data_IF_192876171304
#
_entry.id   IF_192876171304
#
_cell.length_a   1.000
_cell.length_b   1.000
_cell.length_c   1.000
_cell.angle_alpha   90.00
_cell.angle_beta   90.00
_cell.angle_gamma   90.00
#
_symmetry.space_group_name_H-M   'P 1'
#
loop_
_entity.id
_entity.type
_entity.pdbx_description
1 polymer ?
#
# COMPACT_ATOMS: atom_id res chain seq x y z
N UNK A 1 -17.27 -4.81 -4.68
CA UNK A 1 -18.00 -6.27 -5.35
C UNK A 1 -18.37 -5.99 -6.54
N UNK A 2 -19.09 -4.98 -7.02
CA UNK A 2 -19.35 -5.24 -8.37
C UNK A 2 -18.35 -5.09 -9.90
N UNK A 3 -16.95 -4.54 -9.14
CA UNK A 3 -16.14 -4.39 -10.44
C UNK A 3 -15.52 -6.01 -10.75
N UNK A 4 -15.52 -7.00 -9.35
CA UNK A 4 -15.00 -8.32 -9.46
C UNK A 4 -16.21 -9.18 -10.35
N UNK A 5 -17.30 -9.04 -9.81
CA UNK A 5 -18.38 -9.88 -10.68
C UNK A 5 -18.48 -8.95 -12.15
N UNK A 6 -18.48 -8.35 -12.08
CA UNK A 6 -18.63 -8.02 -13.76
C UNK A 6 -17.65 -8.48 -14.28
N UNK A 7 -16.46 -8.73 -14.12
CA UNK A 7 -15.38 -9.66 -14.42
C UNK A 7 -15.24 -10.80 -14.62
N UNK A 8 -15.64 -11.58 -14.01
CA UNK A 8 -16.43 -12.70 -13.92
C UNK A 8 -15.69 -13.28 -12.90
N UNK A 9 -14.92 -12.56 -11.97
CA UNK A 9 -13.69 -12.76 -10.56
C UNK A 9 -15.41 -13.11 -9.44
N UNK A 10 -14.73 -14.32 -8.74
CA UNK A 10 -15.45 -14.69 -7.37
C UNK A 10 -14.23 -14.53 -6.33
N UNK A 11 -14.64 -13.96 -5.29
CA UNK A 11 -13.45 -13.49 -4.12
C UNK A 11 -14.22 -13.63 -3.16
N UNK A 12 -13.60 -14.24 -2.11
CA UNK A 12 -14.06 -13.93 -0.46
C UNK A 12 -13.38 -12.49 0.11
N UNK A 13 -14.00 -11.77 0.46
CA UNK A 13 -13.47 -10.29 0.91
C UNK A 13 -13.40 -10.68 2.88
N UNK A 14 -12.25 -10.14 2.80
CA UNK A 14 -12.14 -9.71 4.60
C UNK A 14 -12.08 -7.89 4.82
N UNK A 15 -12.60 -7.56 5.44
CA UNK A 15 -11.84 -6.18 5.96
C UNK A 15 -11.13 -6.42 7.27
N UNK A 16 -9.72 -6.04 7.72
CA UNK A 16 -9.22 -5.81 8.61
C UNK A 16 -8.48 -4.65 9.03
N UNK A 17 -8.90 -4.15 10.56
CA UNK A 17 -9.04 -2.64 10.94
C UNK A 17 -7.14 -2.72 10.87
N UNK A 18 -6.84 -1.57 10.77
CA UNK A 18 -5.33 -0.99 11.16
C UNK A 18 -5.12 0.37 11.05
N UNK A 19 -4.04 0.74 11.80
CA UNK A 19 -3.41 2.04 11.91
C UNK A 19 -2.10 2.04 10.85
N UNK A 20 -2.35 3.10 10.03
CA UNK A 20 -1.35 3.22 9.03
C UNK A 20 -0.34 4.10 9.62
N UNK A 21 0.80 4.40 9.51
CA UNK A 21 1.79 5.52 9.84
C UNK A 21 2.94 5.55 8.09
N UNK A 22 2.26 6.57 7.77
CA UNK A 22 3.39 6.71 6.54
C UNK A 22 4.11 8.83 6.81
N UNK A 23 5.56 8.95 5.64
CA UNK A 23 5.32 9.74 5.38
C UNK A 23 4.36 10.73 4.64
N UNK A 24 4.13 11.77 5.16
CA UNK A 24 3.12 12.43 4.48
C UNK A 24 3.82 13.46 3.45
N UNK A 25 3.35 12.92 2.38
CA UNK A 25 3.82 14.51 1.33
C UNK A 25 3.47 15.63 0.61
N UNK A 26 4.09 17.02 1.05
CA UNK A 26 3.71 18.15 1.21
C UNK A 26 2.71 18.16 -0.36
N UNK A 27 3.32 17.71 -0.79
CA UNK A 27 2.49 17.82 -2.34
C UNK A 27 1.38 17.27 -2.58
N UNK A 28 0.90 16.37 -1.60
CA UNK A 28 -0.31 16.12 -1.20
C UNK A 28 -1.57 17.54 -0.95
N UNK A 29 -0.89 18.46 -0.09
CA UNK A 29 -1.45 19.59 -0.12
C UNK A 29 -0.84 20.39 1.40
N UNK A 30 -1.33 21.31 1.70
CA UNK A 30 -0.56 22.02 2.69
C UNK A 30 -0.97 21.04 3.96
N UNK A 31 -0.24 20.76 5.16
CA UNK A 31 -0.15 19.83 6.51
C UNK A 31 -1.40 21.19 7.01
N UNK A 32 -0.92 22.20 7.49
CA UNK A 32 -1.31 23.29 8.10
C UNK A 32 -2.66 23.50 7.81
N UNK A 33 -3.18 23.00 6.19
CA UNK A 33 -4.64 23.45 6.09
C UNK A 33 -5.98 22.13 6.24
N UNK A 34 -5.27 20.71 7.01
CA UNK A 34 -5.94 20.14 7.27
C UNK A 34 -7.11 19.98 8.45
N UNK A 35 -7.83 19.19 8.70
CA UNK A 35 -8.49 19.33 9.52
C UNK A 35 -8.74 17.82 9.89
N UNK A 36 -7.63 17.81 11.10
CA UNK A 36 -7.45 16.22 12.04
C UNK A 36 -8.56 15.75 12.28
N UNK A 37 -8.92 14.40 12.30
CA UNK A 37 -10.04 13.91 13.21
C UNK A 37 -9.38 12.53 13.92
N UNK A 38 -10.14 11.69 14.84
CA UNK A 38 -9.76 11.13 15.71
C UNK A 38 -9.53 9.64 14.77
N UNK A 39 -9.84 9.24 13.27
CA UNK A 39 -9.03 8.61 12.35
C UNK A 39 -7.72 9.27 11.28
N UNK A 40 -7.65 10.28 11.79
CA UNK A 40 -6.93 10.75 10.63
C UNK A 40 -6.03 12.03 11.31
N UNK A 41 -4.59 11.94 11.65
CA UNK A 41 -3.62 13.13 12.40
C UNK A 41 -2.16 13.38 11.11
N UNK A 42 -2.18 14.55 11.15
CA UNK A 42 -0.41 14.54 10.44
C UNK A 42 0.61 15.67 11.89
N UNK A 43 1.33 14.54 12.16
CA UNK A 43 2.16 15.40 12.88
C UNK A 43 3.62 15.81 11.83
N UNK A 44 4.04 16.22 12.77
CA UNK A 44 5.29 17.14 12.39
C UNK A 44 6.23 16.41 13.31
N UNK A 45 7.50 16.08 12.67
CA UNK A 45 9.01 15.27 12.72
C UNK A 45 10.06 16.39 12.58
N UNK A 46 11.04 15.73 13.09
CA UNK A 46 12.63 16.55 12.73
C UNK A 46 12.65 17.10 11.03
N UNK A 47 13.21 17.78 10.40
CA UNK A 47 13.34 18.43 9.18
C UNK A 47 12.79 18.69 8.27
N UNK A 48 11.43 19.07 8.95
CA UNK A 48 10.53 19.27 8.00
C UNK A 48 9.76 18.54 7.21
N UNK A 49 9.52 17.33 7.89
CA UNK A 49 8.97 16.21 7.31
C UNK A 49 7.70 16.20 8.24
N UNK A 50 6.78 15.50 8.20
CA UNK A 50 5.43 15.21 8.74
C UNK A 50 5.13 13.62 8.27
N UNK A 51 4.50 12.83 9.29
CA UNK A 51 3.78 11.81 9.58
C UNK A 51 2.51 11.81 9.98
N UNK A 52 1.73 11.19 8.58
CA UNK A 52 -0.01 11.01 8.87
C UNK A 52 -0.12 9.62 9.51
N UNK A 53 -0.94 9.72 10.47
CA UNK A 53 -1.75 8.27 11.37
C UNK A 53 -2.86 8.33 10.59
N UNK A 54 -3.30 7.05 10.28
CA UNK A 54 -4.51 6.97 10.00
C UNK A 54 -5.14 5.50 10.19
N UNK A 55 -6.44 5.71 10.64
CA UNK A 55 -7.37 4.82 11.18
C UNK A 55 -7.76 3.68 9.37
N UNK A 56 -7.90 3.16 8.92
CA UNK A 56 -7.87 2.66 7.63
C UNK A 56 -8.16 0.85 7.88
N UNK A 57 -8.55 0.43 6.42
CA UNK A 57 -8.94 -1.11 6.29
C UNK A 57 -8.16 -1.58 5.32
N UNK A 58 -7.32 -2.47 5.76
CA UNK A 58 -7.18 -3.51 4.80
C UNK A 58 -8.41 -4.41 4.14
N UNK A 59 -8.10 -4.48 3.28
CA UNK A 59 -8.62 -5.15 2.21
C UNK A 59 -8.50 -6.56 1.58
N UNK A 60 -8.71 -8.14 2.53
CA UNK A 60 -8.01 -8.94 1.69
C UNK A 60 -8.90 -9.67 0.77
N UNK A 61 -8.38 -10.23 -0.13
CA UNK A 61 -9.05 -10.61 -0.98
C UNK A 61 -8.54 -12.28 -1.32
N UNK A 62 -9.30 -13.46 -1.41
CA UNK A 62 -8.95 -14.92 -1.06
C UNK A 62 -9.90 -15.33 -2.93
N UNK A 63 -8.80 -15.20 -3.89
CA UNK A 63 -9.59 -15.77 -4.87
C UNK A 63 -9.67 -17.21 -5.35
N UNK A 64 -10.79 -17.36 -6.11
CA UNK A 64 -10.98 -19.04 -6.16
C UNK A 64 -9.92 -19.75 -6.72
N UNK A 65 -9.63 -19.12 -7.87
CA UNK A 65 -8.21 -19.46 -8.66
C UNK A 65 -6.98 -18.93 -8.79
N UNK A 66 -5.97 -19.34 -9.39
CA UNK A 66 -4.19 -18.32 -9.50
C UNK A 66 -4.78 -17.74 -10.56
N UNK A 67 -5.78 -17.87 -11.34
CA UNK A 67 -5.77 -17.24 -13.03
C UNK A 67 -7.01 -15.88 -12.49
N UNK A 68 -7.47 -15.68 -11.75
CA UNK A 68 -8.08 -14.74 -11.29
C UNK A 68 -7.60 -13.71 -10.55
N UNK A 69 -6.53 -14.53 -9.30
CA UNK A 69 -5.64 -13.50 -8.73
C UNK A 69 -4.46 -12.48 -9.49
N UNK A 70 -4.26 -13.61 -10.59
CA UNK A 70 -3.24 -12.74 -11.90
C UNK A 70 -3.60 -11.91 -12.87
N UNK A 71 -4.98 -11.88 -12.91
CA UNK A 71 -6.35 -10.75 -13.79
C UNK A 71 -6.35 -9.77 -13.03
N UNK A 72 -6.33 -9.73 -11.35
CA UNK A 72 -6.82 -8.20 -10.73
C UNK A 72 -5.90 -7.06 -11.14
N UNK A 73 -4.52 -6.93 -10.97
CA UNK A 73 -3.62 -5.96 -11.55
C UNK A 73 -4.39 -5.08 -12.85
N UNK A 74 -4.59 -5.94 -13.67
CA UNK A 74 -5.53 -5.59 -14.87
C UNK A 74 -6.60 -4.72 -14.65
N UNK A 75 -8.01 -5.49 -14.00
CA UNK A 75 -9.17 -5.18 -13.71
C UNK A 75 -8.55 -3.66 -12.99
N UNK A 76 -7.82 -3.39 -11.89
CA UNK A 76 -7.60 -2.24 -11.32
C UNK A 76 -6.90 -1.41 -12.16
N UNK A 77 -6.02 -1.47 -13.12
CA UNK A 77 -4.79 -0.97 -14.16
C UNK A 77 -6.60 0.23 -14.89
N UNK A 78 -7.45 -0.54 -15.80
CA UNK A 78 -8.68 -0.54 -16.21
C UNK A 78 -9.61 0.14 -15.83
N UNK A 79 -10.04 -0.05 -14.18
CA UNK A 79 -10.95 0.99 -14.27
C UNK A 79 -11.07 1.77 -12.58
N UNK A 80 -10.19 1.54 -12.09
CA UNK A 80 -9.78 1.75 -10.99
C UNK A 80 -8.28 3.04 -10.55
N UNK A 81 -7.77 3.04 -11.42
CA UNK A 81 -6.66 3.37 -11.48
C UNK A 81 -6.31 4.74 -12.75
N UNK A 82 -5.80 5.98 -12.13
CA UNK A 82 -5.68 7.29 -12.65
C UNK A 82 -4.41 6.54 -12.94
N UNK A 83 -4.05 6.95 -14.68
CA UNK A 83 -2.58 7.25 -15.48
C UNK A 83 -2.54 9.22 -15.79
N UNK A 84 -1.22 9.10 -16.68
CA UNK A 84 -1.38 9.95 -17.00
C UNK A 84 -1.95 10.30 -18.73
N UNK A 85 -1.67 9.18 -19.17
CA UNK A 85 -2.74 9.05 -20.63
C UNK A 85 -4.28 9.41 -20.93
N UNK A 86 -4.76 9.14 -19.10
CA UNK A 86 -6.15 9.03 -19.23
C UNK A 86 -6.89 9.87 -18.24
N UNK A 87 -5.95 10.97 -17.72
CA UNK A 87 -6.53 11.80 -16.92
C UNK A 87 -6.13 13.52 -17.98
N UNK A 88 -6.26 14.43 -17.55
CA UNK A 88 -6.15 16.15 -18.02
C UNK A 88 -5.07 16.26 -16.59
N UNK A 89 -4.53 17.38 -17.21
CA UNK A 89 -3.48 18.44 -16.75
C UNK A 89 -4.04 18.71 -14.99
N UNK A 90 -5.54 18.38 -14.46
CA UNK A 90 -6.02 18.95 -13.51
C UNK A 90 -6.29 17.71 -12.60
N UNK A 91 -5.57 16.28 -13.46
CA UNK A 91 -5.95 14.97 -12.71
C UNK A 91 -7.13 14.37 -12.63
N UNK A 92 -8.36 15.04 -13.51
CA UNK A 92 -9.45 14.60 -13.53
C UNK A 92 -9.62 13.23 -14.88
N UNK A 93 -10.32 12.80 -14.44
CA UNK A 93 -10.02 11.00 -15.29
C UNK A 93 -10.77 11.52 -17.06
N UNK A 94 -10.13 11.37 -18.08
CA UNK A 94 -10.66 11.82 -19.51
C UNK A 94 -11.08 10.64 -19.80
N UNK A 95 -11.49 9.53 -19.08
CA UNK A 95 -12.14 8.06 -19.63
C UNK A 95 -13.05 7.57 -18.24
N UNK A 96 -13.82 6.96 -18.43
CA UNK A 96 -14.54 6.35 -17.16
C UNK A 96 -13.97 5.31 -16.18
N UNK A 97 -13.75 5.95 -15.19
CA UNK A 97 -12.80 5.11 -14.12
C UNK A 97 -14.22 5.39 -12.58
N UNK A 98 -13.72 4.33 -12.07
CA UNK A 98 -14.62 4.16 -10.77
C UNK A 98 -14.71 5.62 -9.89
N UNK A 99 -15.79 5.88 -9.15
CA UNK A 99 -15.97 6.62 -8.23
C UNK A 99 -14.48 6.55 -7.26
N UNK A 100 -13.70 7.35 -6.79
CA UNK A 100 -12.49 7.78 -6.17
C UNK A 100 -11.30 6.41 -6.60
N UNK A 101 -11.36 6.35 -8.19
CA UNK A 101 -10.14 6.15 -8.90
C UNK A 101 -8.86 6.59 -8.37
N UNK A 102 -8.05 6.21 -8.19
CA UNK A 102 -6.54 6.77 -7.72
C UNK A 102 -5.12 6.38 -8.58
N UNK A 103 -4.52 7.45 -7.80
CA UNK A 103 -3.45 7.56 -8.72
C UNK A 103 -2.05 6.15 -8.25
N UNK A 104 -2.09 5.70 -7.22
CA UNK A 104 -1.24 4.71 -6.69
C UNK A 104 -2.02 3.38 -5.98
N UNK A 105 -2.97 2.76 -6.50
CA UNK A 105 -3.61 1.80 -5.77
C UNK A 105 -2.33 0.63 -5.59
N UNK A 106 -2.23 0.54 -4.05
CA UNK A 106 -1.18 -0.11 -3.56
C UNK A 106 -1.80 -1.27 -2.92
N UNK A 107 -1.18 -2.85 -3.84
CA UNK A 107 -1.22 -3.91 -3.32
C UNK A 107 -0.67 -5.18 -3.14
N UNK A 108 -0.94 -6.20 -2.07
CA UNK A 108 0.11 -7.00 -2.27
C UNK A 108 -0.29 -8.03 -2.77
N UNK A 109 0.55 -9.67 -2.68
CA UNK A 109 0.42 -10.84 -2.70
C UNK A 109 0.92 -11.75 -1.67
N UNK A 110 1.01 -12.12 -0.29
CA UNK A 110 1.72 -13.44 0.16
C UNK A 110 2.06 -14.36 -0.67
N UNK A 111 1.52 -14.35 -1.99
CA UNK A 111 1.87 -15.95 -3.04
C UNK A 111 2.87 -15.33 -4.37
N UNK A 112 3.77 -16.44 -4.66
CA UNK A 112 4.55 -15.43 -5.97
C UNK A 112 3.36 -14.82 -7.23
N UNK A 113 3.31 -13.80 -7.84
CA UNK A 113 2.63 -12.89 -8.86
C UNK A 113 3.41 -14.36 -10.13
N UNK A 114 2.65 -14.29 -11.41
CA UNK A 114 3.02 -14.76 -12.48
C UNK A 114 3.72 -13.56 -13.07
N UNK A 115 3.21 -12.10 -13.08
CA UNK A 115 3.45 -11.34 -13.45
C UNK A 115 5.09 -10.67 -12.77
N UNK A 116 5.75 -11.38 -13.36
CA UNK A 116 7.30 -10.76 -12.41
C UNK A 116 7.46 -8.68 -12.93
N UNK A 117 7.05 -8.71 -14.18
CA UNK A 117 7.64 -7.68 -14.80
C UNK A 117 6.99 -6.20 -14.38
N UNK A 118 5.47 -7.06 -13.67
CA UNK A 118 3.87 -5.69 -12.70
C UNK A 118 4.62 -6.08 -11.15
N UNK A 119 5.05 -7.23 -10.78
CA UNK A 119 5.15 -6.98 -9.55
C UNK A 119 6.49 -7.51 -8.89
N UNK A 120 6.94 -6.56 -7.95
CA UNK A 120 8.55 -6.94 -7.35
C UNK A 120 8.28 -7.54 -5.79
N UNK A 121 9.32 -7.75 -5.64
CA UNK A 121 9.55 -8.88 -4.32
C UNK A 121 10.16 -7.97 -3.68
N UNK A 122 8.89 -7.63 -2.13
CA UNK A 122 9.79 -6.82 -1.02
C UNK A 122 9.71 -7.81 0.12
N UNK A 123 10.31 -7.53 1.37
CA UNK A 123 10.09 -7.58 2.52
C UNK A 123 8.99 -6.90 3.64
N UNK A 124 8.26 -7.97 4.14
CA UNK A 124 7.35 -7.30 5.84
C UNK A 124 8.41 -7.97 6.82
N UNK A 125 8.73 -6.85 7.59
CA UNK A 125 9.55 -7.24 8.50
C UNK A 125 8.75 -7.01 9.47
N UNK A 126 8.20 -8.21 10.37
CA UNK A 126 6.88 -8.06 11.21
C UNK A 126 7.44 -8.37 12.52
N UNK A 127 7.21 -7.33 13.13
CA UNK A 127 7.40 -7.21 14.75
C UNK A 127 5.84 -7.25 15.21
N UNK A 128 6.30 -8.55 16.62
CA UNK A 128 4.87 -8.58 17.48
C UNK A 128 5.28 -8.68 18.82
N UNK A 129 4.28 -7.89 19.05
CA UNK A 129 3.92 -7.75 20.91
C UNK A 129 2.56 -8.07 21.22
N UNK A 130 2.43 -9.52 22.13
CA UNK A 130 1.17 -10.22 22.59
C UNK A 130 0.08 -10.15 21.03
N UNK A 131 -1.17 -9.09 20.77
CA UNK A 131 -1.46 -9.29 20.35
C UNK A 131 -1.87 -8.46 19.06
N UNK A 132 -0.76 -7.48 18.93
CA UNK A 132 -0.03 -6.17 18.11
C UNK A 132 1.29 -6.75 16.97
N UNK A 133 0.82 -6.30 16.04
CA UNK A 133 1.81 -6.39 14.97
C UNK A 133 2.34 -5.34 14.58
N UNK A 134 3.27 -4.62 14.23
CA UNK A 134 3.80 -3.75 13.35
C UNK A 134 4.50 -4.95 12.35
N UNK A 135 4.29 -3.51 10.48
CA UNK A 135 4.86 -4.02 9.51
C UNK A 135 5.39 -3.44 8.48
N UNK A 136 6.66 -2.86 8.79
CA UNK A 136 7.44 -1.80 8.15
C UNK A 136 8.01 -2.64 7.30
N UNK A 137 7.52 -2.27 5.83
CA UNK A 137 7.89 -2.85 4.64
C UNK A 137 9.24 -2.26 4.08
N UNK A 138 10.36 -3.02 3.44
CA UNK A 138 11.54 -2.69 3.14
C UNK A 138 11.51 -3.55 1.24
N UNK A 139 12.39 -3.01 0.80
CA UNK A 139 13.03 -3.84 -0.07
C UNK A 139 14.30 -4.58 0.45
N UNK A 140 14.94 -5.49 -0.16
CA UNK A 140 15.49 -7.35 0.45
C UNK A 140 16.67 -6.49 1.34
N UNK A 141 18.06 -5.09 1.14
CA UNK A 141 18.69 -4.52 1.43
C UNK A 141 18.19 -3.90 2.67
N UNK A 142 17.35 -3.21 3.36
CA UNK A 142 16.62 -2.51 3.93
C UNK A 142 16.11 -3.64 5.17
N UNK A 143 15.85 -4.65 4.91
CA UNK A 143 15.69 -5.57 6.63
C UNK A 143 16.45 -5.39 7.58
N UNK A 144 17.88 -5.49 7.31
CA UNK A 144 19.12 -5.15 7.85
C UNK A 144 18.67 -4.23 9.06
N UNK A 145 18.50 -2.66 8.39
CA UNK A 145 18.12 -1.15 9.22
C UNK A 145 17.20 -1.42 10.02
N UNK A 146 16.07 -2.31 9.66
CA UNK A 146 15.01 -2.12 10.92
C UNK A 146 15.34 -2.95 11.95
N UNK A 147 16.03 -4.19 11.61
CA UNK A 147 15.94 -5.00 12.93
C UNK A 147 16.90 -4.42 13.47
N UNK A 148 18.02 -3.55 13.26
CA UNK A 148 19.28 -2.81 13.91
C UNK A 148 17.99 -1.82 14.69
N UNK A 149 17.35 -1.12 14.19
CA UNK A 149 16.50 -0.31 14.94
C UNK A 149 15.61 -1.03 16.43
N UNK A 150 15.28 -2.08 15.95
CA UNK A 150 13.90 -2.72 16.96
C UNK A 150 15.24 -3.28 17.83
N UNK A 151 16.44 -3.78 17.39
CA UNK A 151 17.45 -4.32 18.76
C UNK A 151 18.05 -3.09 19.93
N UNK A 152 17.42 -1.67 19.11
CA UNK A 152 18.08 -0.51 19.97
C UNK A 152 17.48 0.01 20.77
N UNK A 153 16.15 -0.19 20.45
CA UNK A 153 14.93 0.98 20.66
C UNK A 153 13.70 -0.46 21.21
N UNK A 154 13.75 -1.79 21.19
CA UNK A 154 12.87 -2.76 21.52
C UNK A 154 13.73 -4.15 21.76
N UNK A 155 14.78 -4.04 22.34
CA UNK A 155 15.85 -5.34 22.31
C UNK A 155 14.55 -6.61 22.99
N UNK A 156 13.79 -6.29 23.60
CA UNK A 156 12.99 -7.66 23.53
C UNK A 156 12.47 -7.97 22.76
N UNK A 157 11.78 -7.46 22.00
CA UNK A 157 11.12 -7.54 20.62
C UNK A 157 11.83 -8.40 19.28
N UNK A 158 11.34 -8.81 18.63
CA UNK A 158 11.90 -9.89 17.38
C UNK A 158 11.55 -9.12 16.12
N UNK A 159 12.25 -9.37 15.32
CA UNK A 159 11.50 -9.29 13.70
C UNK A 159 11.41 -10.36 12.95
N UNK A 160 10.60 -10.45 12.40
CA UNK A 160 10.46 -11.99 11.56
C UNK A 160 10.27 -11.37 9.54
N UNK A 161 11.09 -11.54 9.14
CA UNK A 161 10.80 -11.44 7.51
C UNK A 161 10.34 -12.21 6.90
N UNK A 162 9.10 -11.86 5.92
CA UNK A 162 8.33 -12.68 5.30
C UNK A 162 8.39 -11.74 4.11
N UNK A 163 8.23 -12.66 2.83
CA UNK A 163 7.92 -12.39 1.64
C UNK A 163 6.94 -11.75 1.07
N UNK A 164 6.93 -10.67 0.35
CA UNK A 164 5.78 -10.08 0.44
C UNK A 164 6.02 -9.59 -1.32
N UNK A 165 4.83 -9.91 -2.02
CA UNK A 165 4.82 -9.35 -3.51
C UNK A 165 3.96 -7.83 -4.29
N UNK A 166 4.68 -7.18 -4.31
CA UNK A 166 3.53 -6.00 -4.49
C UNK A 166 3.90 -5.12 -6.23
N UNK A 167 2.51 -4.46 -6.43
CA UNK A 167 2.91 -4.05 -7.96
C UNK A 167 3.73 -2.87 -7.90
N UNK A 168 4.05 -2.52 -8.64
CA UNK A 168 5.02 -1.60 -9.06
C UNK A 168 4.43 -0.21 -8.30
N UNK A 169 3.60 0.11 -8.09
CA UNK A 169 2.90 1.65 -7.57
C UNK A 169 3.54 1.57 -5.91
N UNK A 170 3.12 0.60 -5.42
CA UNK A 170 3.99 0.21 -4.10
C UNK A 170 5.52 -0.11 -4.20
N UNK A 171 6.01 -0.28 -4.86
CA UNK A 171 7.50 -0.82 -5.56
C UNK A 171 8.24 0.40 -5.22
N UNK A 172 7.42 1.41 -6.08
CA UNK A 172 8.17 2.79 -6.65
C UNK A 172 7.62 3.87 -5.27
N UNK A 173 6.87 3.51 -4.34
CA UNK A 173 6.78 4.16 -3.33
C UNK A 173 7.74 3.95 -2.04
N UNK A 174 7.74 2.78 -1.67
CA UNK A 174 9.27 2.25 -1.32
C UNK A 174 10.60 2.88 -1.49
N UNK A 175 10.67 3.14 -2.91
CA UNK A 175 12.26 3.60 -3.22
C UNK A 175 12.16 4.63 -3.34
N UNK A 176 10.99 5.86 -3.54
CA UNK A 176 10.69 7.36 -3.86
C UNK A 176 10.90 7.51 -5.67
N UNK A 177 10.36 6.58 -6.01
CA UNK A 177 10.81 6.34 -7.57
C UNK A 177 9.72 7.08 -8.22
N UNK A 178 9.41 7.05 -9.29
CA UNK A 178 8.29 8.54 -10.20
C UNK A 178 6.91 6.82 -10.04
N UNK A 179 5.72 7.72 -9.87
CA UNK A 179 4.58 6.99 -9.60
C UNK A 179 3.79 6.33 -10.65
N UNK A 180 4.57 6.18 -12.30
CA UNK A 180 3.92 5.44 -13.44
C UNK A 180 4.77 4.39 -13.63
#
# INVERSE_FOLDING_TARGET
MGLLNSEGIVAKVALEPKTSIYEYLVEWGDPASLTMTPTYEVKPIAGGRYLCYATEYDMKLEFHTVADKNRFDSIIGKYAKKWDSNTDGNGNPIVPLLAGAWWQPLYTSTVPMQDSGSFKLIKDNVIRNGAYTIHPFSVADGTAAIAKVVKEKAPELKVESVNLYVNNAFYNYLTGADHQ
#
